data_IF_515171937432
#
_entry.id   IF_515171937432
#
_cell.length_a   1.000
_cell.length_b   1.000
_cell.length_c   1.000
_cell.angle_alpha   90.00
_cell.angle_beta   90.00
_cell.angle_gamma   90.00
#
_symmetry.space_group_name_H-M   'P 1'
#
loop_
_entity.id
_entity.type
_entity.pdbx_description
1 polymer ?
#
# COMPACT_ATOMS: atom_id res chain seq x y z
N UNK A 1 18.53 -16.19 11.42
CA UNK A 1 19.52 -16.56 12.32
C UNK A 1 19.16 -16.10 13.78
N UNK A 2 19.39 -16.58 14.09
CA UNK A 2 19.00 -16.34 15.81
C UNK A 2 20.02 -15.76 16.52
N UNK A 3 19.60 -14.41 17.31
CA UNK A 3 21.22 -13.58 18.22
C UNK A 3 21.05 -14.08 19.51
N UNK A 4 22.56 -14.13 19.87
CA UNK A 4 23.34 -14.07 21.06
C UNK A 4 22.03 -13.74 22.57
N UNK A 5 21.40 -13.00 22.24
CA UNK A 5 20.33 -12.14 22.80
C UNK A 5 19.33 -12.78 22.84
N UNK A 6 18.85 -13.49 22.45
CA UNK A 6 17.33 -14.20 21.83
C UNK A 6 16.35 -13.85 20.56
N UNK A 7 17.01 -12.83 20.12
CA UNK A 7 16.31 -12.18 18.97
C UNK A 7 16.56 -12.93 17.75
N UNK A 8 16.19 -12.15 16.57
CA UNK A 8 16.15 -12.88 15.09
C UNK A 8 16.96 -11.80 14.01
N UNK A 9 17.80 -12.25 13.61
CA UNK A 9 18.80 -11.57 12.51
C UNK A 9 18.18 -11.69 11.05
N UNK A 10 17.53 -10.70 10.25
CA UNK A 10 17.17 -11.04 8.94
C UNK A 10 18.58 -11.00 7.89
N UNK A 11 19.17 -11.82 7.54
CA UNK A 11 20.49 -12.16 6.51
C UNK A 11 20.14 -11.67 5.38
N UNK A 12 19.02 -12.35 4.93
CA UNK A 12 18.35 -12.85 3.40
C UNK A 12 17.35 -12.58 3.09
N UNK A 13 16.97 -10.73 3.02
CA UNK A 13 15.56 -11.06 3.17
C UNK A 13 15.19 -10.86 1.45
N UNK A 14 15.91 -11.02 0.60
CA UNK A 14 14.96 -11.31 -0.91
C UNK A 14 14.30 -12.90 -0.61
N UNK A 15 14.85 -13.70 -0.19
CA UNK A 15 14.36 -14.71 -0.05
C UNK A 15 12.88 -15.22 1.20
N UNK A 16 13.04 -14.17 1.78
CA UNK A 16 12.04 -14.04 2.98
C UNK A 16 10.98 -13.52 2.23
N UNK A 17 11.13 -12.40 1.17
CA UNK A 17 10.43 -11.59 0.80
C UNK A 17 9.79 -12.49 -0.41
N UNK A 18 10.56 -13.09 -1.70
CA UNK A 18 10.16 -14.32 -2.06
C UNK A 18 9.03 -15.20 -1.67
N UNK A 19 9.55 -15.86 -0.17
CA UNK A 19 9.06 -17.01 0.29
C UNK A 19 7.72 -16.19 0.19
N UNK A 20 7.17 -14.78 1.05
CA UNK A 20 6.25 -14.05 1.40
C UNK A 20 5.69 -13.69 0.11
N UNK A 21 5.58 -13.38 -0.92
CA UNK A 21 5.25 -13.10 -2.08
C UNK A 21 4.69 -14.80 -2.50
N UNK A 22 5.35 -15.42 -2.81
CA UNK A 22 4.58 -16.65 -3.04
C UNK A 22 3.51 -17.37 -2.60
N UNK A 23 3.15 -17.24 -0.97
CA UNK A 23 2.18 -17.24 -0.07
C UNK A 23 1.32 -16.80 -0.25
N UNK A 24 1.79 -15.19 -0.58
CA UNK A 24 0.46 -14.08 -0.26
C UNK A 24 -0.50 -14.74 -0.92
N UNK A 25 -1.73 -13.98 -0.22
CA UNK A 25 -3.65 -14.37 -1.05
C UNK A 25 -3.66 -13.00 -0.90
N UNK A 26 -3.81 -12.23 -1.96
CA UNK A 26 -4.05 -10.51 -2.29
C UNK A 26 -5.68 -10.90 -2.50
N UNK A 27 -6.26 -11.98 -2.56
CA UNK A 27 -7.24 -12.23 -3.20
C UNK A 27 -8.50 -12.60 -1.69
N UNK A 28 -7.78 -12.68 -0.70
CA UNK A 28 -8.26 -12.54 0.67
C UNK A 28 -9.04 -11.64 1.04
N UNK A 29 -8.31 -10.21 0.66
CA UNK A 29 -8.88 -8.80 0.59
C UNK A 29 -9.86 -8.63 -0.40
N UNK A 30 -10.80 -8.14 0.58
CA UNK A 30 -12.66 -7.94 -0.27
C UNK A 30 -11.69 -6.58 -1.15
N UNK A 31 -12.42 -6.56 -2.55
CA UNK A 31 -12.31 -5.45 -3.28
C UNK A 31 -13.53 -4.74 -3.45
N UNK A 32 -13.31 -3.29 -3.33
CA UNK A 32 -15.02 -2.74 -3.84
C UNK A 32 -13.88 -1.63 -4.85
N UNK A 33 -15.21 -0.74 -5.61
CA UNK A 33 -15.14 -0.10 -6.46
C UNK A 33 -15.36 0.92 -6.24
N UNK A 34 -14.91 2.09 -6.31
CA UNK A 34 -15.97 3.26 -6.01
C UNK A 34 -15.67 4.61 -7.06
N UNK A 35 -16.79 5.41 -7.35
CA UNK A 35 -16.49 6.35 -7.73
C UNK A 35 -17.09 7.36 -7.15
N UNK A 36 -16.08 8.78 -6.96
CA UNK A 36 -16.88 10.15 -6.49
C UNK A 36 -16.28 11.23 -7.79
N UNK A 37 -16.97 12.44 -7.74
CA UNK A 37 -16.65 13.92 -8.14
C UNK A 37 -15.40 14.28 -7.63
N UNK A 38 -15.11 14.11 -6.71
CA UNK A 38 -13.73 14.93 -5.99
C UNK A 38 -12.36 14.38 -7.10
N UNK A 39 -12.14 15.08 -7.44
CA UNK A 39 -10.71 14.76 -8.66
C UNK A 39 -9.47 15.53 -7.88
N UNK A 40 -8.44 15.40 -8.40
CA UNK A 40 -7.21 15.98 -8.68
C UNK A 40 -6.78 16.33 -7.44
N UNK A 41 -6.66 17.97 -7.01
CA UNK A 41 -6.55 18.34 -5.48
C UNK A 41 -7.39 18.18 -4.13
N UNK A 42 -8.59 18.30 -4.90
CA UNK A 42 -9.52 17.88 -4.01
C UNK A 42 -9.79 16.76 -3.20
N UNK A 43 -10.08 15.59 -4.24
CA UNK A 43 -9.42 14.00 -3.68
C UNK A 43 -8.30 13.84 -3.07
N UNK A 44 -7.09 14.41 -3.23
CA UNK A 44 -6.20 14.35 -1.93
C UNK A 44 -6.10 14.97 -0.91
N UNK A 45 -6.89 16.18 -0.91
CA UNK A 45 -7.09 16.67 0.01
C UNK A 45 -7.92 16.41 1.08
N UNK A 46 -9.18 15.58 0.57
CA UNK A 46 -10.14 14.73 1.79
C UNK A 46 -9.36 13.60 1.73
N UNK A 47 -8.08 12.88 1.02
CA UNK A 47 -7.92 11.40 1.61
C UNK A 47 -6.86 12.09 2.39
N UNK A 48 -6.19 12.85 2.57
CA UNK A 48 -5.31 13.65 3.89
C UNK A 48 -5.87 13.48 4.91
N UNK A 49 -7.50 14.04 5.03
CA UNK A 49 -7.89 14.43 5.93
C UNK A 49 -8.04 13.19 6.49
N UNK A 50 -8.85 11.91 5.94
CA UNK A 50 -8.66 10.50 6.16
C UNK A 50 -7.23 10.01 7.24
N UNK A 51 -6.39 10.90 6.74
CA UNK A 51 -5.07 9.71 7.16
C UNK A 51 -4.80 10.80 8.89
N UNK A 52 -5.20 11.91 8.68
CA UNK A 52 -5.21 12.65 9.75
C UNK A 52 -6.08 12.28 11.45
N UNK A 53 -6.84 11.18 11.06
CA UNK A 53 -7.45 11.09 12.04
C UNK A 53 -7.20 10.13 12.91
N UNK A 54 -6.62 9.91 14.22
CA UNK A 54 -6.12 9.24 14.99
C UNK A 54 -6.15 7.64 14.96
N UNK A 55 -5.19 6.84 14.51
CA UNK A 55 -5.16 5.42 14.15
C UNK A 55 -5.15 5.26 12.59
N UNK A 56 -5.20 6.22 11.92
CA UNK A 56 -5.20 5.64 10.72
C UNK A 56 -6.11 4.68 10.15
N UNK A 57 -7.29 5.24 9.58
CA UNK A 57 -8.22 4.23 8.80
C UNK A 57 -7.65 3.50 7.66
N UNK A 58 -6.90 4.53 6.83
CA UNK A 58 -6.87 4.13 5.38
C UNK A 58 -5.36 4.29 5.20
N UNK A 59 -5.12 3.88 4.49
CA UNK A 59 -3.22 3.79 3.75
C UNK A 59 -3.73 3.68 2.06
N UNK A 60 -2.26 4.85 1.52
CA UNK A 60 -2.34 4.49 -0.41
C UNK A 60 -1.14 2.90 -0.38
N UNK A 61 -2.29 2.25 -1.33
CA UNK A 61 -1.98 0.96 -1.55
C UNK A 61 -1.87 0.61 -2.93
N UNK A 62 -0.81 -0.62 -3.05
CA UNK A 62 -0.68 -1.04 -4.61
C UNK A 62 -0.27 0.11 -5.38
N UNK A 63 -0.41 0.34 -6.39
CA UNK A 63 -0.09 1.03 -7.96
C UNK A 63 0.13 2.78 -7.28
N UNK A 64 -0.86 2.91 -6.24
CA UNK A 64 -0.70 4.52 -5.48
C UNK A 64 0.00 3.93 -4.09
N UNK A 65 0.49 3.68 -3.76
CA UNK A 65 1.67 4.04 -2.61
C UNK A 65 3.14 3.69 -3.39
N UNK A 66 3.00 2.44 -4.34
CA UNK A 66 4.20 2.65 -5.73
C UNK A 66 4.52 4.05 -6.45
N UNK A 67 3.45 4.92 -6.56
CA UNK A 67 3.79 5.64 -7.06
C UNK A 67 4.27 7.13 -5.68
N UNK A 68 4.43 6.92 -4.68
CA UNK A 68 5.11 7.66 -3.68
C UNK A 68 6.87 6.91 -3.56
N UNK A 69 6.86 5.69 -3.65
CA UNK A 69 8.11 4.79 -3.26
C UNK A 69 8.83 4.87 -4.09
N UNK A 70 8.43 4.25 -5.36
CA UNK A 70 9.37 4.15 -6.50
C UNK A 70 8.22 4.47 -7.83
N UNK A 71 7.96 5.86 -8.36
CA UNK A 71 7.38 5.89 -9.60
C UNK A 71 7.59 5.23 -10.67
N UNK A 72 7.23 4.67 -11.39
CA UNK A 72 7.38 3.70 -12.65
C UNK A 72 6.22 3.40 -13.59
N UNK A 73 5.25 3.17 -12.83
CA UNK A 73 4.14 2.77 -13.30
C UNK A 73 2.84 3.95 -12.92
N UNK A 74 2.41 4.30 -14.50
CA UNK A 74 0.77 5.19 -13.97
C UNK A 74 -0.21 4.34 -13.64
N UNK A 75 -0.92 4.93 -13.01
CA UNK A 75 -2.67 4.06 -12.98
C UNK A 75 -3.12 5.37 -12.94
N UNK A 76 -4.09 5.31 -13.76
CA UNK A 76 -5.39 6.23 -13.79
C UNK A 76 -6.57 5.85 -12.12
N UNK A 77 -6.40 5.12 -11.99
CA UNK A 77 -7.23 4.75 -10.38
C UNK A 77 -6.56 4.61 -9.15
N UNK A 78 -7.04 5.22 -8.23
CA UNK A 78 -6.27 5.26 -6.68
C UNK A 78 -6.22 4.18 -5.49
N UNK A 79 -5.35 3.74 -5.13
CA UNK A 79 -5.66 2.58 -4.68
C UNK A 79 -5.45 2.62 -3.29
N UNK A 80 -6.58 2.03 -2.14
CA UNK A 80 -6.77 2.46 -0.68
C UNK A 80 -6.45 1.25 0.15
N UNK A 81 -6.63 0.63 0.90
CA UNK A 81 -6.16 -0.01 2.27
C UNK A 81 -7.48 1.28 2.98
N UNK A 82 -8.73 0.27 3.51
CA UNK A 82 -9.59 1.46 4.43
C UNK A 82 -9.96 0.05 5.25
N UNK A 83 -9.91 0.57 6.65
CA UNK A 83 -10.39 -0.31 7.79
C UNK A 83 -12.23 -1.27 7.35
N UNK A 84 -12.20 -2.44 7.72
CA UNK A 84 -14.15 -2.35 7.54
C UNK A 84 -14.64 -1.63 8.26
N UNK A 85 -14.37 -1.05 9.22
CA UNK A 85 -15.48 -0.68 10.29
C UNK A 85 -15.16 1.14 10.10
N UNK A 86 -14.79 1.45 8.95
CA UNK A 86 -14.51 2.61 8.54
C UNK A 86 -14.69 3.33 7.49
N UNK A 87 -15.78 2.03 6.60
CA UNK A 87 -16.21 1.70 5.22
C UNK A 87 -16.92 3.00 4.92
N UNK A 88 -17.93 2.94 5.76
CA UNK A 88 -18.69 3.95 5.79
C UNK A 88 -18.69 5.08 5.77
N UNK A 89 -17.65 5.70 6.88
CA UNK A 89 -16.94 6.91 7.19
C UNK A 89 -16.14 7.42 5.63
N UNK A 90 -15.48 6.63 5.80
CA UNK A 90 -14.92 6.97 4.21
C UNK A 90 -15.75 7.07 2.88
N UNK A 91 -16.98 6.46 3.15
CA UNK A 91 -17.72 7.02 1.91
C UNK A 91 -18.57 8.22 2.00
N UNK A 92 -18.79 8.94 3.13
CA UNK A 92 -19.33 9.86 3.77
C UNK A 92 -18.10 11.04 3.39
N UNK A 93 -17.02 10.89 3.47
CA UNK A 93 -15.82 12.15 3.84
C UNK A 93 -15.49 12.80 2.25
N UNK A 94 -15.15 11.36 1.55
CA UNK A 94 -15.27 11.60 0.33
C UNK A 94 -16.41 11.61 -1.11
N UNK A 95 -17.18 11.51 -0.14
CA UNK A 95 -18.95 11.16 -1.60
C UNK A 95 -18.20 9.95 -2.23
N UNK A 96 -17.79 9.26 -1.92
CA UNK A 96 -17.48 7.86 -3.00
C UNK A 96 -19.44 6.91 -2.47
N UNK A 97 -19.15 6.53 -4.02
CA UNK A 97 -20.29 5.86 -4.22
C UNK A 97 -20.39 4.29 -4.96
N UNK A 98 -20.29 3.21 -4.11
CA UNK A 98 -19.71 2.20 -4.47
C UNK A 98 -20.33 1.79 -6.14
N UNK A 99 -19.54 1.13 -7.27
CA UNK A 99 -19.70 0.97 -8.67
C UNK A 99 -19.13 -0.43 -8.79
N UNK A 100 -20.00 -0.70 -10.33
CA UNK A 100 -19.73 -2.38 -10.78
C UNK A 100 -18.46 -2.32 -11.65
N UNK A 101 -18.51 -0.74 -12.25
CA UNK A 101 -17.54 -0.49 -13.26
C UNK A 101 -17.19 0.69 -13.50
N UNK A 102 -16.36 1.09 -13.79
CA UNK A 102 -15.69 2.50 -13.83
C UNK A 102 -15.63 3.47 -12.63
N UNK A 103 -15.07 2.84 -11.82
CA UNK A 103 -13.92 3.32 -10.39
C UNK A 103 -12.98 3.73 -11.04
N UNK A 104 -12.52 5.42 -10.11
CA UNK A 104 -11.56 5.72 -9.88
C UNK A 104 -11.05 5.54 -8.90
N UNK A 105 -11.29 4.87 -7.50
CA UNK A 105 -10.94 4.74 -6.12
C UNK A 105 -11.14 3.00 -6.61
N UNK A 106 -10.50 2.24 -5.97
CA UNK A 106 -10.29 1.08 -6.16
C UNK A 106 -9.58 0.71 -4.17
N UNK A 107 -10.72 0.43 -3.19
CA UNK A 107 -10.52 0.24 -2.31
C UNK A 107 -10.45 -1.45 -1.42
N UNK A 108 -9.47 -1.87 -1.21
CA UNK A 108 -8.92 -2.94 -0.63
C UNK A 108 -9.73 -3.45 1.04
N UNK A 109 -10.35 -4.14 1.16
CA UNK A 109 -10.60 -3.44 3.00
C UNK A 109 -9.85 -5.51 3.67
N UNK A 110 -8.85 -5.34 4.18
CA UNK A 110 -8.17 -6.29 4.63
C UNK A 110 -9.20 -7.37 5.96
N UNK A 111 -8.93 -8.09 5.88
CA UNK A 111 -9.00 -9.04 7.06
C UNK A 111 -8.04 -9.03 8.47
N UNK A 112 -7.27 -8.50 8.35
CA UNK A 112 -6.17 -8.28 9.36
C UNK A 112 -5.36 -6.49 9.08
N UNK A 113 -5.48 -6.13 10.48
CA UNK A 113 -4.74 -4.90 10.35
C UNK A 113 -3.03 -4.65 10.13
N UNK A 114 -2.46 -5.83 9.52
CA UNK A 114 -1.06 -6.17 9.13
C UNK A 114 -0.66 -5.24 8.15
N UNK A 115 -1.59 -4.92 7.66
CA UNK A 115 -1.10 -4.04 6.08
C UNK A 115 -1.52 -2.30 6.27
N UNK A 116 -1.45 -1.72 7.63
CA UNK A 116 -1.14 -0.52 8.30
C UNK A 116 0.12 -0.46 8.74
N UNK A 117 0.94 -1.88 9.30
CA UNK A 117 1.84 -1.73 9.84
C UNK A 117 2.70 -0.73 9.73
N UNK A 118 3.74 -0.07 10.22
CA UNK A 118 5.25 0.46 9.66
C UNK A 118 4.91 1.06 8.11
N UNK A 119 3.92 1.81 8.08
CA UNK A 119 3.72 2.06 6.96
C UNK A 119 4.41 3.34 6.75
N UNK A 120 4.92 3.14 5.42
CA UNK A 120 5.90 4.64 5.57
C UNK A 120 4.94 5.56 5.74
N UNK A 121 5.33 6.23 7.05
CA UNK A 121 4.96 7.52 7.22
C UNK A 121 5.74 8.84 6.74
N UNK A 122 5.49 8.74 4.95
CA UNK A 122 6.23 9.10 4.04
C UNK A 122 5.18 10.65 4.60
N UNK A 123 5.51 11.60 5.11
CA UNK A 123 5.00 12.96 4.75
C UNK A 123 5.46 13.20 3.53
N UNK A 124 5.07 12.80 2.77
CA UNK A 124 5.32 13.51 1.18
C UNK A 124 4.64 14.50 1.19
N UNK A 125 5.17 15.75 1.35
CA UNK A 125 4.49 17.12 1.32
C UNK A 125 3.39 17.32 2.15
N UNK A 126 2.38 17.93 2.19
CA UNK A 126 1.12 18.20 2.70
C UNK A 126 0.05 16.97 2.98
N UNK A 127 0.61 15.73 2.17
CA UNK A 127 -0.22 14.75 2.40
C UNK A 127 -0.24 14.05 3.37
N UNK A 128 -1.28 14.01 4.26
CA UNK A 128 -0.56 13.45 5.87
C UNK A 128 -1.65 12.10 5.96
N UNK A 129 -2.04 11.39 4.70
CA UNK A 129 -2.30 10.24 4.53
C UNK A 129 -0.88 9.04 4.28
N UNK A 130 -0.92 8.24 5.29
CA UNK A 130 0.46 7.20 5.26
C UNK A 130 0.22 6.29 3.39
N UNK A 131 0.93 5.65 3.16
CA UNK A 131 1.59 4.57 1.97
C UNK A 131 1.41 3.34 3.29
N UNK A 132 1.21 1.98 2.68
CA UNK A 132 2.05 0.60 3.35
C UNK A 132 3.41 0.70 2.95
N UNK A 133 3.90 -0.03 4.47
CA UNK A 133 5.29 0.12 3.59
C UNK A 133 5.49 -0.65 2.49
N UNK A 134 7.00 -0.45 1.84
CA UNK A 134 7.55 -1.11 0.79
C UNK A 134 7.32 -2.82 0.43
N UNK A 135 7.37 -3.31 1.81
CA UNK A 135 7.26 -4.55 1.47
C UNK A 135 6.33 -5.29 1.17
N UNK A 136 4.95 -4.84 1.96
CA UNK A 136 3.45 -4.77 1.44
C UNK A 136 3.01 -4.30 0.23
N UNK A 137 3.48 -3.39 -0.32
CA UNK A 137 3.54 -2.47 -1.59
C UNK A 137 4.28 -3.34 -2.72
N UNK A 138 5.49 -4.10 -2.42
CA UNK A 138 5.86 -5.17 -3.41
C UNK A 138 5.01 -6.48 -3.52
N UNK A 139 4.18 -7.14 -2.31
CA UNK A 139 3.80 -8.22 -2.43
C UNK A 139 2.16 -7.98 -3.17
N UNK A 140 1.32 -6.74 -2.67
CA UNK A 140 0.07 -6.49 -3.19
C UNK A 140 0.44 -6.07 -4.97
N UNK A 141 1.63 -5.22 -5.26
CA UNK A 141 1.71 -5.18 -6.44
C UNK A 141 1.76 -6.38 -7.71
N UNK A 142 2.60 -7.39 -6.86
CA UNK A 142 2.79 -8.68 -7.84
C UNK A 142 1.66 -9.44 -7.83
N UNK A 143 1.18 -9.42 -7.14
CA UNK A 143 -0.48 -9.77 -7.33
C UNK A 143 -1.83 -9.07 -7.91
N UNK A 144 -1.91 -7.74 -7.68
CA UNK A 144 -2.60 -6.94 -8.56
C UNK A 144 -3.02 -6.97 -10.05
N UNK A 145 -2.30 -7.91 -10.59
CA UNK A 145 -2.23 -7.60 -12.27
C UNK A 145 -2.05 -6.71 -13.28
N UNK A 146 -2.36 -6.90 -13.91
CA UNK A 146 -2.30 -5.52 -15.22
C UNK A 146 -0.55 -5.77 -15.54
N UNK A 147 -0.21 -4.40 -14.70
CA UNK A 147 1.25 -3.83 -15.24
C UNK A 147 2.14 -3.83 -13.78
N UNK A 148 1.43 -4.82 -13.03
CA UNK A 148 1.68 -4.81 -11.32
C UNK A 148 3.43 -5.43 -11.20
N UNK A 149 3.62 -6.76 -11.62
CA UNK A 149 4.63 -7.38 -11.49
C UNK A 149 5.90 -6.22 -12.06
N UNK A 150 5.63 -5.45 -13.20
CA UNK A 150 6.80 -4.53 -13.40
C UNK A 150 6.79 -3.23 -12.76
N UNK A 151 5.85 -3.32 -11.57
CA UNK A 151 5.75 -1.83 -10.64
C UNK A 151 6.85 -2.40 -9.62
N UNK A 152 6.28 -4.22 -9.57
CA UNK A 152 6.36 -4.47 -7.67
C UNK A 152 8.48 -4.84 -8.16
N UNK A 153 8.62 -5.04 -9.78
CA UNK A 153 9.97 -4.98 -10.09
C UNK A 153 10.73 -3.75 -9.51
N UNK A 154 10.22 -2.62 -10.31
CA UNK A 154 10.77 -1.18 -9.84
C UNK A 154 10.75 -1.31 -8.49
N UNK A 155 9.79 -1.22 -7.71
CA UNK A 155 9.58 -1.00 -6.14
C UNK A 155 11.34 -1.79 -5.44
N UNK A 156 10.85 -2.83 -6.01
CA UNK A 156 12.55 -3.78 -5.60
C UNK A 156 14.06 -3.64 -5.78
N UNK A 157 14.05 -3.14 -7.13
CA UNK A 157 15.25 -2.01 -7.65
C UNK A 157 15.23 -0.92 -7.17
N UNK A 158 14.48 0.02 -7.53
CA UNK A 158 14.74 0.95 -6.78
C UNK A 158 14.61 1.82 -5.44
N UNK A 159 14.25 0.64 -4.53
CA UNK A 159 14.08 1.30 -3.27
C UNK A 159 14.61 -0.04 -2.12
N UNK A 160 13.86 -1.72 -2.19
CA UNK A 160 13.75 -2.38 -0.86
C UNK A 160 15.67 -2.55 -1.08
N UNK A 161 15.55 -3.40 -2.11
CA UNK A 161 17.26 -4.08 -2.73
C UNK A 161 17.87 -2.41 -1.94
N UNK A 162 18.56 -1.27 -2.30
CA UNK A 162 19.41 -0.21 -1.76
C UNK A 162 19.17 -0.20 -0.22
N UNK A 163 17.77 -0.01 0.42
CA UNK A 163 17.75 0.09 1.44
C UNK A 163 18.53 -1.02 2.70
N UNK A 164 18.23 -2.26 1.66
CA UNK A 164 18.88 -3.26 2.69
C UNK A 164 20.37 -3.61 2.33
N UNK A 165 20.57 -2.91 1.56
CA UNK A 165 22.12 -2.93 1.30
C UNK A 165 22.78 -2.00 2.07
N UNK A 166 22.50 -0.67 2.19
CA UNK A 166 22.77 0.38 3.34
C UNK A 166 22.37 -0.24 4.63
N UNK A 167 21.52 -1.21 4.59
CA UNK A 167 21.68 -2.16 6.37
C UNK A 167 22.67 -3.05 6.33
N UNK A 168 23.28 -3.32 5.32
CA UNK A 168 24.33 -4.67 5.36
C UNK A 168 23.91 -5.80 5.58
N UNK A 169 22.58 -6.09 4.86
CA UNK A 169 21.80 -6.99 4.32
C UNK A 169 22.46 -7.81 3.30
N UNK A 170 22.13 -8.80 2.73
CA UNK A 170 22.46 -9.75 1.18
C UNK A 170 21.77 -9.52 0.42
N UNK A 171 21.85 -8.68 -0.55
CA UNK A 171 20.92 -9.14 -1.79
C UNK A 171 20.95 -8.89 -3.03
#
# INVERSE_FOLDING_TARGET
>A
EETEDGGFRLREPLKLLFAWRDAYRFDRHERRGYFTLSQGKKLRDALAGLGSQTGGFAAYASFSAAEFQAPHVRQPRTWLYVREQEVSKFEELIEAKPVESGEHLVVLISDDDGVFYLGDGGMMGDNRMSCTNAVQTYVDLFHCGGRGEEAAEALLNQRLKPEWKMRGLNV
#
